data_IF_316806377554
#
_entry.id   IF_316806377554
#
_cell.length_a   1.000
_cell.length_b   1.000
_cell.length_c   1.000
_cell.angle_alpha   90.00
_cell.angle_beta   90.00
_cell.angle_gamma   90.00
#
_symmetry.space_group_name_H-M   'P 1'
#
loop_
_entity.id
_entity.type
_entity.pdbx_description
1 polymer ?
#
# COMPACT_ATOMS: atom_id res chain seq x y z
N UNK A 1 -24.20 -48.74 -51.37
CA UNK A 1 -22.53 -49.04 -50.59
C UNK A 1 -21.87 -47.75 -49.98
N UNK A 2 -21.54 -47.90 -48.84
CA UNK A 2 -21.45 -46.51 -48.21
C UNK A 2 -22.87 -46.65 -47.50
N UNK A 3 -23.27 -46.57 -46.34
CA UNK A 3 -22.86 -47.14 -45.14
C UNK A 3 -23.19 -45.97 -44.12
N UNK A 4 -24.08 -46.34 -43.47
CA UNK A 4 -24.17 -45.67 -42.02
C UNK A 4 -24.78 -43.59 -42.14
N UNK A 5 -25.87 -43.58 -41.39
CA UNK A 5 -26.61 -43.96 -40.73
C UNK A 5 -26.07 -42.79 -39.30
N UNK A 6 -26.13 -41.36 -38.94
CA UNK A 6 -27.32 -41.31 -38.21
C UNK A 6 -27.50 -39.79 -38.37
N UNK A 7 -29.14 -39.55 -37.92
CA UNK A 7 -29.49 -38.05 -37.83
C UNK A 7 -29.12 -37.83 -35.94
N UNK A 8 -29.52 -36.66 -35.73
CA UNK A 8 -30.27 -35.92 -34.78
C UNK A 8 -29.43 -35.24 -33.74
N UNK A 9 -29.43 -33.73 -33.63
CA UNK A 9 -29.64 -32.80 -33.05
C UNK A 9 -29.39 -32.33 -31.35
N UNK A 10 -28.74 -31.07 -31.72
CA UNK A 10 -28.20 -30.84 -30.06
C UNK A 10 -27.98 -30.86 -28.87
N UNK A 11 -26.85 -31.01 -28.50
CA UNK A 11 -26.36 -30.64 -26.89
C UNK A 11 -24.83 -30.76 -26.92
N UNK A 12 -24.45 -29.23 -26.87
CA UNK A 12 -23.35 -29.00 -25.76
C UNK A 12 -22.41 -28.07 -25.96
N UNK A 13 -23.14 -26.61 -26.32
CA UNK A 13 -22.46 -25.44 -26.35
C UNK A 13 -22.37 -25.68 -24.36
N UNK A 14 -21.51 -25.86 -24.24
CA UNK A 14 -20.96 -25.74 -22.46
C UNK A 14 -19.17 -26.04 -22.55
N UNK A 15 -18.41 -25.31 -23.35
CA UNK A 15 -16.82 -25.56 -22.79
C UNK A 15 -16.06 -23.83 -23.01
N UNK A 16 -16.68 -22.99 -23.08
CA UNK A 16 -16.46 -21.76 -23.20
C UNK A 16 -15.75 -21.17 -22.28
N UNK A 17 -16.01 -21.71 -20.83
CA UNK A 17 -16.04 -20.80 -19.78
C UNK A 17 -15.38 -21.30 -18.46
N UNK A 18 -14.18 -21.55 -18.35
CA UNK A 18 -12.97 -21.83 -16.89
C UNK A 18 -12.30 -21.89 -17.79
N UNK A 19 -11.02 -20.39 -17.59
CA UNK A 19 -10.96 -19.91 -16.10
C UNK A 19 -10.45 -18.89 -16.63
N UNK A 20 -10.99 -17.31 -16.76
CA UNK A 20 -10.61 -16.18 -17.05
C UNK A 20 -10.24 -16.02 -14.88
N UNK A 21 -8.36 -16.00 -14.97
CA UNK A 21 -8.09 -16.27 -13.46
C UNK A 21 -7.81 -14.45 -13.85
N UNK A 22 -9.25 -13.44 -12.92
CA UNK A 22 -9.12 -12.50 -12.76
C UNK A 22 -7.76 -11.97 -11.65
N UNK A 23 -6.85 -11.80 -12.13
CA UNK A 23 -5.88 -11.47 -11.11
C UNK A 23 -6.37 -9.82 -10.75
N UNK A 24 -6.87 -9.86 -9.53
CA UNK A 24 -6.92 -8.64 -9.43
C UNK A 24 -6.08 -8.40 -8.76
N UNK A 25 -5.36 -7.05 -9.39
CA UNK A 25 -3.66 -6.48 -8.83
C UNK A 25 -4.73 -5.27 -7.37
N UNK A 26 -4.46 -6.08 -6.41
CA UNK A 26 -4.91 -5.01 -4.90
C UNK A 26 -3.94 -4.17 -4.96
N UNK A 27 -4.12 -2.93 -5.50
CA UNK A 27 -3.48 -1.88 -5.47
C UNK A 27 -3.39 -1.37 -3.99
N UNK A 28 -2.03 -0.86 -3.14
CA UNK A 28 -2.39 -0.10 -2.42
C UNK A 28 -3.12 1.25 -2.34
N UNK A 29 -4.20 1.11 -1.53
CA UNK A 29 -5.09 2.43 -1.29
C UNK A 29 -3.90 2.93 -0.36
N UNK A 30 -3.87 4.21 -0.49
CA UNK A 30 -3.34 5.55 0.63
C UNK A 30 -4.23 5.27 1.79
N UNK A 31 -3.54 5.55 3.34
CA UNK A 31 -4.34 5.20 4.18
C UNK A 31 -5.57 6.83 4.23
N UNK A 32 -7.13 6.79 4.36
CA UNK A 32 -7.55 7.77 4.63
C UNK A 32 -7.49 8.69 5.74
N UNK A 33 -7.79 9.75 6.09
CA UNK A 33 -7.89 10.66 7.38
C UNK A 33 -8.79 9.87 7.98
N UNK A 34 -9.80 9.15 8.08
CA UNK A 34 -10.82 8.75 9.14
C UNK A 34 -10.16 7.31 9.22
N UNK A 35 -9.42 6.93 8.59
CA UNK A 35 -8.85 5.56 8.92
C UNK A 35 -7.68 6.01 10.10
N UNK A 36 -6.50 7.05 10.07
CA UNK A 36 -5.58 7.15 10.41
C UNK A 36 -6.35 7.87 11.91
N UNK A 37 -7.05 8.33 11.83
CA UNK A 37 -7.90 9.20 13.19
C UNK A 37 -8.40 7.74 14.04
N UNK A 38 -9.14 6.82 13.15
CA UNK A 38 -9.72 5.93 14.06
C UNK A 38 -8.74 4.59 14.67
N UNK A 39 -7.62 4.71 13.96
CA UNK A 39 -6.26 3.75 14.35
C UNK A 39 -5.51 4.74 15.12
N UNK A 40 -6.00 6.26 15.41
CA UNK A 40 -5.03 6.56 16.57
C UNK A 40 -3.50 7.22 16.26
N UNK A 41 -3.09 6.81 14.88
CA UNK A 41 -1.78 6.99 14.46
C UNK A 41 -1.68 7.18 12.75
N UNK A 42 -0.78 8.12 12.38
CA UNK A 42 0.04 8.34 11.05
C UNK A 42 1.20 7.42 11.39
N UNK A 43 1.94 7.00 10.17
CA UNK A 43 3.60 6.75 9.86
C UNK A 43 3.96 8.27 8.76
N UNK A 44 4.77 8.25 9.08
CA UNK A 44 5.40 9.01 8.02
C UNK A 44 7.06 8.77 7.74
N UNK A 45 7.15 8.41 6.52
CA UNK A 45 9.10 8.22 6.08
C UNK A 45 9.98 9.50 5.73
N UNK A 46 11.13 9.08 6.79
CA UNK A 46 12.45 9.93 6.94
C UNK A 46 13.30 9.19 6.48
N UNK A 47 14.70 9.95 6.33
CA UNK A 47 16.31 9.25 6.31
C UNK A 47 16.83 9.57 7.51
N UNK A 48 17.23 9.20 8.52
CA UNK A 48 17.78 9.62 9.30
C UNK A 48 18.88 9.83 9.53
N UNK A 49 19.58 10.94 9.72
CA UNK A 49 21.15 11.52 9.69
C UNK A 49 21.29 12.95 9.13
N UNK A 50 19.66 13.43 8.32
CA UNK A 50 19.83 14.40 7.95
C UNK A 50 19.42 16.01 8.94
N UNK A 51 20.74 16.37 9.54
CA UNK A 51 20.75 17.93 10.37
C UNK A 51 20.40 18.69 9.88
N UNK A 52 19.51 20.14 10.54
CA UNK A 52 18.52 19.77 11.48
C UNK A 52 17.30 19.21 11.36
N UNK A 53 16.87 18.81 10.19
CA UNK A 53 15.67 17.81 10.42
C UNK A 53 15.38 16.92 10.64
N UNK A 54 16.24 15.72 10.36
CA UNK A 54 15.65 14.15 10.95
C UNK A 54 16.85 14.09 11.24
N UNK A 55 17.43 13.60 12.66
CA UNK A 55 18.70 12.75 13.33
C UNK A 55 18.88 12.19 14.70
N UNK A 56 19.32 11.65 14.74
CA UNK A 56 19.35 10.73 16.16
C UNK A 56 20.08 12.07 17.41
N UNK A 57 19.82 11.63 18.82
CA UNK A 57 19.98 12.75 19.45
C UNK A 57 20.95 11.70 20.33
N UNK A 58 21.45 12.08 21.47
CA UNK A 58 22.32 11.23 22.22
C UNK A 58 21.90 10.18 22.91
N UNK A 59 20.64 9.99 22.93
CA UNK A 59 19.71 8.98 23.41
C UNK A 59 19.08 7.89 22.59
N UNK A 60 20.09 8.26 21.21
CA UNK A 60 19.84 7.22 19.91
C UNK A 60 17.99 7.67 19.61
N UNK A 61 17.12 8.81 19.96
CA UNK A 61 15.99 9.35 19.40
C UNK A 61 16.19 9.64 18.11
N UNK A 62 14.75 9.65 17.44
CA UNK A 62 14.96 10.73 16.27
C UNK A 62 14.40 11.91 16.35
N UNK A 63 15.19 13.17 16.48
CA UNK A 63 14.86 14.17 16.50
C UNK A 63 15.10 15.18 15.25
N UNK A 64 14.37 16.58 15.32
CA UNK A 64 14.72 17.55 14.03
C UNK A 64 13.37 18.05 14.04
N UNK A 65 13.44 19.17 12.83
CA UNK A 65 12.28 19.90 12.40
C UNK A 65 11.06 19.29 11.80
N UNK A 66 11.49 18.01 11.20
CA UNK A 66 10.18 17.33 10.92
C UNK A 66 9.61 16.52 11.64
N UNK A 67 10.57 15.82 12.90
CA UNK A 67 9.74 15.53 13.90
C UNK A 67 8.35 16.50 14.67
N UNK A 68 9.04 17.48 14.40
CA UNK A 68 8.48 18.59 15.68
C UNK A 68 6.99 18.87 14.81
N UNK A 69 7.53 19.10 13.30
CA UNK A 69 6.56 19.36 12.44
C UNK A 69 5.06 18.33 12.60
N UNK A 70 6.28 16.92 12.34
CA UNK A 70 4.30 16.30 12.67
C UNK A 70 3.97 15.78 13.64
N UNK A 71 5.03 16.06 15.04
CA UNK A 71 3.85 16.04 16.40
C UNK A 71 2.77 17.40 16.33
N UNK A 72 3.54 18.29 16.19
CA UNK A 72 2.18 18.97 15.87
C UNK A 72 0.76 19.17 15.00
N UNK A 73 1.52 18.12 13.95
CA UNK A 73 0.59 17.47 13.11
C UNK A 73 -0.59 16.49 13.71
N UNK A 74 -0.03 15.67 14.61
CA UNK A 74 -0.71 14.50 14.95
C UNK A 74 -1.62 15.28 16.47
N UNK A 75 -1.09 16.36 17.10
CA UNK A 75 -1.24 16.80 18.25
C UNK A 75 -2.88 17.47 17.50
N UNK A 76 -2.73 18.08 16.48
CA UNK A 76 -4.00 18.58 16.15
C UNK A 76 -5.20 18.18 15.48
N UNK A 77 -4.43 16.88 15.03
CA UNK A 77 -5.67 15.89 14.66
C UNK A 77 -6.01 14.64 15.66
N UNK A 78 -5.18 14.76 16.98
CA UNK A 78 -5.60 13.79 17.84
C UNK A 78 -4.97 12.45 17.81
N UNK A 79 -3.90 12.62 16.86
CA UNK A 79 -3.21 11.59 16.56
C UNK A 79 -1.95 11.31 16.94
N UNK A 80 -1.05 9.83 17.58
CA UNK A 80 0.31 9.83 17.49
C UNK A 80 1.09 9.88 15.93
N UNK A 81 1.99 10.38 15.99
CA UNK A 81 2.87 10.70 14.84
C UNK A 81 4.22 9.73 14.89
N UNK A 82 4.00 9.07 13.84
CA UNK A 82 5.31 7.83 14.21
C UNK A 82 6.22 7.59 13.15
N UNK A 83 7.72 8.36 13.40
CA UNK A 83 8.85 8.43 12.21
C UNK A 83 8.77 6.75 12.33
N UNK A 84 9.17 6.59 10.35
CA UNK A 84 9.84 5.15 10.02
C UNK A 84 10.62 5.86 9.21
N UNK A 85 12.10 5.05 9.31
CA UNK A 85 13.31 5.21 8.68
C UNK A 85 12.91 4.63 7.06
N UNK A 86 13.16 5.14 6.38
CA UNK A 86 13.60 4.67 5.04
C UNK A 86 14.65 5.14 4.80
N UNK A 87 15.25 4.44 3.27
CA UNK A 87 16.51 4.53 2.40
C UNK A 87 16.09 5.46 1.43
N UNK A 88 16.69 7.09 1.11
CA UNK A 88 16.66 7.51 0.12
C UNK A 88 16.39 7.41 -1.34
N UNK A 89 17.66 6.24 -1.89
CA UNK A 89 18.00 5.57 -3.13
C UNK A 89 16.56 4.83 -3.37
N UNK A 90 15.56 4.63 -2.40
CA UNK A 90 14.59 3.58 -2.55
C UNK A 90 12.99 4.20 -2.47
N UNK A 91 13.06 5.65 -2.60
CA UNK A 91 11.85 6.23 -1.69
C UNK A 91 11.00 6.66 -3.18
N UNK A 92 11.54 6.95 -3.96
CA UNK A 92 10.34 7.62 -5.15
C UNK A 92 10.06 5.77 -5.84
N UNK A 93 10.85 4.81 -5.89
CA UNK A 93 10.43 3.21 -6.26
C UNK A 93 9.42 3.20 -5.23
N UNK A 94 9.46 3.11 -3.79
CA UNK A 94 8.48 2.93 -2.97
C UNK A 94 7.38 3.48 -3.35
N UNK A 95 7.00 4.33 -3.85
CA UNK A 95 5.87 5.04 -3.93
C UNK A 95 4.61 4.26 -5.06
N UNK A 96 5.47 3.56 -6.00
CA UNK A 96 4.28 2.99 -6.92
C UNK A 96 4.69 1.55 -7.06
N UNK A 97 5.23 0.81 -5.71
CA UNK A 97 4.85 -0.93 -5.77
C UNK A 97 4.31 -0.95 -4.33
#
# INVERSE_FOLDING_TARGET
>A
MSVFLTAKRSTAALLVGFAVTILTVVQPAADTLDEIKSRGHFVFGLEVGYKPFEFRDENNEIVGYDIDVANEIGKRLGVEARPQGTNWATVIQTLYD
#
